data_IF_605357240296
#
_entry.id   IF_605357240296
#
_cell.length_a   1.000
_cell.length_b   1.000
_cell.length_c   1.000
_cell.angle_alpha   90.00
_cell.angle_beta   90.00
_cell.angle_gamma   90.00
#
_symmetry.space_group_name_H-M   'P 1'
#
loop_
_entity.id
_entity.type
_entity.pdbx_description
1 polymer ?
#
# COMPACT_ATOMS: atom_id res chain seq x y z
N UNK A 1 3.51 12.05 0.23
CA UNK A 1 4.36 10.92 0.47
C UNK A 1 2.96 9.51 0.38
N UNK A 2 3.64 8.50 -0.20
CA UNK A 2 1.91 6.96 -0.09
C UNK A 2 1.52 7.50 1.69
N UNK A 3 0.24 6.70 1.38
CA UNK A 3 -0.41 6.96 2.28
C UNK A 3 -1.03 5.24 2.93
N UNK A 4 0.14 3.95 2.16
CA UNK A 4 0.01 2.93 2.96
C UNK A 4 0.70 2.84 4.77
N UNK A 5 0.03 2.57 5.82
CA UNK A 5 0.73 2.23 6.73
C UNK A 5 0.98 0.61 7.44
N UNK A 6 1.92 0.35 7.71
CA UNK A 6 2.34 -0.88 8.51
C UNK A 6 1.46 -1.40 9.19
N UNK A 7 0.78 -0.57 10.26
CA UNK A 7 -0.41 -0.98 10.84
C UNK A 7 -1.69 -1.41 10.31
N UNK A 8 -1.91 -1.02 9.24
CA UNK A 8 -3.02 -1.54 8.28
C UNK A 8 -2.89 -2.60 7.51
N UNK A 9 -1.74 -2.89 7.25
CA UNK A 9 -0.92 -4.16 6.61
C UNK A 9 -1.02 -5.22 8.06
N UNK A 10 -1.01 -4.98 9.04
CA UNK A 10 -0.85 -5.94 10.28
C UNK A 10 -2.28 -5.97 10.88
N UNK A 11 -3.37 -5.34 10.90
CA UNK A 11 -4.19 -5.11 11.72
C UNK A 11 -5.67 -4.88 11.00
N UNK A 12 -5.56 -4.54 9.80
CA UNK A 12 -6.42 -3.78 8.63
C UNK A 12 -7.28 -5.16 7.78
N UNK A 13 -8.48 -4.81 7.76
CA UNK A 13 -9.00 -5.31 6.17
C UNK A 13 -8.14 -5.19 4.67
N UNK A 14 -8.20 -6.07 3.88
CA UNK A 14 -8.01 -5.55 2.63
C UNK A 14 -8.92 -5.00 1.39
N UNK A 15 -10.17 -4.48 2.52
CA UNK A 15 -10.55 -3.03 1.85
C UNK A 15 -9.88 -1.86 2.51
N UNK A 16 -9.26 -1.94 3.69
CA UNK A 16 -8.52 -0.81 4.11
C UNK A 16 -7.15 -0.73 3.39
N UNK A 17 -6.37 -1.85 3.08
CA UNK A 17 -5.19 -1.95 2.45
C UNK A 17 -5.46 -0.93 0.99
N UNK A 18 -6.61 -1.80 0.16
CA UNK A 18 -6.91 -1.34 -0.93
C UNK A 18 -7.09 0.10 -0.81
N UNK A 19 -8.20 0.79 0.04
CA UNK A 19 -8.30 2.19 0.47
C UNK A 19 -6.94 2.95 0.43
N UNK A 20 -5.98 2.67 1.34
CA UNK A 20 -4.21 3.33 1.54
C UNK A 20 -4.12 3.35 -0.07
N UNK A 21 -4.19 2.03 -0.97
CA UNK A 21 -3.77 2.08 -2.02
C UNK A 21 -3.63 3.14 -3.08
N UNK A 22 -5.41 3.10 -3.36
CA UNK A 22 -6.04 3.78 -4.40
C UNK A 22 -5.95 5.34 -3.72
N UNK A 23 -5.75 5.59 -2.30
CA UNK A 23 -5.78 7.41 -2.31
C UNK A 23 -4.23 7.52 -2.35
N UNK A 24 -3.21 6.69 -2.63
CA UNK A 24 -1.99 6.66 -2.93
C UNK A 24 -1.74 7.07 -4.65
N UNK A 25 -2.57 6.44 -4.75
CA UNK A 25 -2.49 6.28 -6.84
C UNK A 25 -3.09 7.64 -7.27
N UNK A 26 -4.22 7.86 -6.26
CA UNK A 26 -4.42 9.48 -7.28
C UNK A 26 -3.71 9.99 -6.65
N UNK A 27 -2.37 10.37 -5.61
CA UNK A 27 -1.58 11.52 -5.63
C UNK A 27 -0.62 10.96 -6.80
N UNK A 28 -0.40 10.08 -6.59
CA UNK A 28 1.08 9.73 -7.64
C UNK A 28 0.59 10.00 -9.23
N UNK A 29 -0.70 9.70 -9.49
CA UNK A 29 -1.26 11.04 -11.12
C UNK A 29 -0.79 12.05 -11.30
N UNK A 30 -0.66 12.99 -10.15
CA UNK A 30 0.12 14.23 -10.56
C UNK A 30 1.23 14.55 -9.93
N UNK A 31 2.21 13.10 -9.47
CA UNK A 31 3.74 13.54 -9.03
C UNK A 31 4.70 12.85 -9.94
N UNK A 32 5.52 13.35 -10.92
CA UNK A 32 6.39 12.58 -11.30
C UNK A 32 7.87 12.47 -10.41
N UNK A 33 7.79 11.02 -10.68
CA UNK A 33 9.02 10.75 -9.62
C UNK A 33 8.21 9.84 -8.26
N UNK A 34 6.93 10.07 -8.05
CA UNK A 34 6.35 9.26 -6.81
C UNK A 34 6.79 7.94 -6.88
N UNK A 35 7.43 7.54 -5.37
CA UNK A 35 7.73 6.12 -5.45
C UNK A 35 7.00 5.36 -4.16
N UNK A 36 6.34 4.57 -4.26
CA UNK A 36 5.37 3.52 -3.29
C UNK A 36 6.25 2.90 -1.97
N UNK A 37 5.79 3.50 -1.14
CA UNK A 37 6.79 2.45 0.40
C UNK A 37 5.39 2.52 1.18
N UNK A 38 5.94 1.46 2.37
CA UNK A 38 4.82 1.26 3.46
C UNK A 38 5.69 2.68 4.13
N UNK A 39 4.89 2.77 5.03
CA UNK A 39 5.39 3.82 6.10
C UNK A 39 5.54 3.08 7.42
N UNK A 40 6.21 3.49 7.88
CA UNK A 40 6.77 2.88 9.31
C UNK A 40 7.85 1.29 9.33
N UNK A 41 8.35 1.12 10.09
CA UNK A 41 8.91 -0.13 10.28
C UNK A 41 8.18 -1.71 9.64
N UNK A 42 8.22 -2.31 9.04
CA UNK A 42 7.38 -4.03 8.92
C UNK A 42 7.59 -4.33 10.00
N UNK A 43 7.00 -5.04 10.61
CA UNK A 43 7.08 -5.65 11.94
C UNK A 43 6.74 -6.94 10.91
N UNK A 44 7.39 -7.82 12.04
CA UNK A 44 7.55 -9.23 11.86
C UNK A 44 6.15 -9.95 11.53
N UNK A 45 5.14 -9.56 12.41
CA UNK A 45 3.50 -10.41 12.72
C UNK A 45 2.52 -9.57 11.72
N UNK A 46 3.16 -9.10 10.77
CA UNK A 46 2.42 -8.84 9.22
C UNK A 46 1.41 -9.74 9.02
N UNK A 47 0.33 -10.51 8.89
CA UNK A 47 0.28 -11.51 7.96
C UNK A 47 0.63 -11.82 6.29
N UNK A 48 1.23 -12.69 6.01
CA UNK A 48 1.29 -12.80 4.78
C UNK A 48 0.39 -12.61 3.75
N UNK A 49 -0.68 -12.83 3.77
CA UNK A 49 -2.03 -12.82 2.98
C UNK A 49 -2.05 -11.15 2.92
N UNK A 50 -1.71 -10.37 3.87
CA UNK A 50 -1.95 -8.90 3.54
C UNK A 50 -0.36 -7.98 2.58
N UNK A 51 0.43 -8.83 3.15
CA UNK A 51 1.29 -8.11 2.85
C UNK A 51 1.09 -8.47 0.99
N UNK A 52 0.85 -9.75 0.32
CA UNK A 52 0.74 -10.17 -0.68
C UNK A 52 -0.03 -9.31 -1.63
N UNK A 53 -1.27 -9.35 -0.74
CA UNK A 53 -2.30 -8.73 -1.65
C UNK A 53 -1.88 -7.33 -1.77
N UNK A 54 -1.13 -6.59 -0.79
CA UNK A 54 -0.59 -5.12 -1.13
C UNK A 54 0.14 -5.18 -2.32
N UNK A 55 1.04 -6.38 -2.29
CA UNK A 55 1.82 -6.29 -3.63
C UNK A 55 1.10 -7.01 -4.92
N UNK A 56 0.27 -7.67 -4.90
CA UNK A 56 -0.51 -8.07 -5.87
C UNK A 56 -1.56 -6.79 -6.80
N UNK A 57 -1.93 -6.01 -5.39
CA UNK A 57 -2.87 -5.43 -6.02
C UNK A 57 -2.20 -3.87 -6.28
N UNK A 58 -1.21 -3.48 -5.75
CA UNK A 58 -0.17 -2.08 -6.26
C UNK A 58 0.21 -2.59 -7.95
N UNK A 59 0.97 -3.89 -7.73
CA UNK A 59 1.13 -3.98 -9.36
C UNK A 59 0.10 -4.29 -10.18
N UNK A 60 -1.43 -4.71 -10.14
CA UNK A 60 -2.17 -4.48 -11.15
C UNK A 60 -2.42 -3.13 -11.37
N UNK A 61 -2.27 -2.12 -10.72
CA UNK A 61 -3.02 -0.71 -10.58
C UNK A 61 -2.18 0.39 -10.93
N UNK A 62 -1.12 -0.03 -10.67
CA UNK A 62 0.47 1.19 -10.54
C UNK A 62 0.88 0.84 -12.37
N UNK A 63 0.42 1.53 -13.51
CA UNK A 63 0.81 1.37 -14.62
C UNK A 63 2.17 2.17 -14.80
N UNK A 64 3.34 2.08 -14.84
CA UNK A 64 4.15 2.92 -14.76
C UNK A 64 5.82 1.85 -15.18
#
# INVERSE_FOLDING_TARGET
>A
SSKVDARTLTFGSREDIRAEIDASLALAERCKGFMFAVGNHIPANIPIENALYYMEYLRAHWAR
#
